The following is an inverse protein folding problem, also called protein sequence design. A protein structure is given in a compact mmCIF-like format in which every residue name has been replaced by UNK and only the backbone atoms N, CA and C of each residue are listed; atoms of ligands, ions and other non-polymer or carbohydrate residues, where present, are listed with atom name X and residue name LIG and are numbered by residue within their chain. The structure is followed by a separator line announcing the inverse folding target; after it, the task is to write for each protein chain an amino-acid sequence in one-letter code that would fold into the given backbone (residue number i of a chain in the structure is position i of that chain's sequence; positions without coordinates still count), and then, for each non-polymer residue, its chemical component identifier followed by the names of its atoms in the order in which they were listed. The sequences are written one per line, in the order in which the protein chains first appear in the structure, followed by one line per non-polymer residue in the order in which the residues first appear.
data_IF_769446095283
#
_entry.id   IF_769446095283
#
_cell.length_a   1.000
_cell.length_b   1.000
_cell.length_c   1.000
_cell.angle_alpha   90.00
_cell.angle_beta   90.00
_cell.angle_gamma   90.00
#
_symmetry.space_group_name_H-M   'P 1'
#
loop_
_entity.id
_entity.type
_entity.pdbx_description
1 polymer ?
#
# COMPACT_ATOMS: atom_id res chain seq x y z
N UNK A 1 -39.01 -8.63 3.89
CA UNK A 1 -38.05 -7.91 3.46
C UNK A 1 -39.14 -7.38 2.19
N UNK A 2 -38.86 -6.18 2.14
CA UNK A 2 -40.04 -4.75 1.21
C UNK A 2 -39.19 -4.97 0.01
N UNK A 3 -40.42 -5.53 -1.21
CA UNK A 3 -40.16 -5.56 -2.20
C UNK A 3 -39.41 -4.66 -3.71
N UNK A 4 -39.36 -3.51 -2.94
CA UNK A 4 -38.57 -2.35 -3.73
C UNK A 4 -37.30 -2.58 -3.64
N UNK A 5 -37.26 -3.13 -1.62
CA UNK A 5 -35.23 -3.28 -1.52
C UNK A 5 -34.75 -4.45 -2.21
N UNK A 6 -35.71 -5.39 -2.69
CA UNK A 6 -35.30 -6.69 -3.14
C UNK A 6 -34.49 -6.89 -4.94
N UNK A 7 -35.53 -5.58 -5.16
CA UNK A 7 -35.62 -5.26 -6.86
C UNK A 7 -34.25 -4.49 -7.17
N UNK A 8 -33.83 -3.46 -6.22
CA UNK A 8 -32.52 -2.51 -6.07
C UNK A 8 -31.54 -3.76 -5.66
N UNK A 9 -31.70 -4.57 -4.65
CA UNK A 9 -30.47 -5.62 -4.15
C UNK A 9 -29.93 -6.46 -5.75
N UNK A 10 -31.17 -6.67 -6.37
CA UNK A 10 -31.24 -8.07 -7.18
C UNK A 10 -30.07 -6.92 -8.24
N UNK A 11 -30.70 -5.73 -8.99
CA UNK A 11 -30.37 -5.26 -9.81
C UNK A 11 -28.80 -4.87 -9.42
N UNK A 12 -28.75 -4.19 -8.19
CA UNK A 12 -27.22 -3.99 -7.98
C UNK A 12 -26.16 -5.50 -7.87
N UNK A 13 -27.07 -6.49 -7.88
CA UNK A 13 -25.39 -7.75 -8.06
C UNK A 13 -25.69 -7.58 -9.37
N UNK A 14 -26.46 -7.65 -10.39
CA UNK A 14 -26.39 -8.05 -11.74
C UNK A 14 -25.33 -6.70 -12.26
N UNK A 15 -25.10 -5.52 -11.99
CA UNK A 15 -24.40 -4.26 -12.31
C UNK A 15 -23.37 -5.06 -11.81
N UNK A 16 -23.02 -5.69 -10.80
CA UNK A 16 -21.62 -5.51 -9.71
C UNK A 16 -21.23 -7.12 -10.61
N UNK A 17 -21.80 -7.68 -11.37
CA UNK A 17 -21.36 -9.07 -10.99
C UNK A 17 -20.05 -9.15 -12.01
N UNK A 18 -19.84 -8.18 -13.53
CA UNK A 18 -18.61 -8.39 -13.68
C UNK A 18 -17.07 -8.13 -13.14
N UNK A 19 -17.62 -7.22 -12.41
CA UNK A 19 -16.47 -6.49 -11.52
C UNK A 19 -16.17 -8.25 -10.66
N UNK A 20 -17.47 -8.55 -9.81
CA UNK A 20 -17.19 -9.43 -9.06
C UNK A 20 -15.96 -10.38 -9.69
N UNK A 21 -16.36 -10.94 -10.30
CA UNK A 21 -15.30 -12.15 -11.62
C UNK A 21 -14.08 -11.80 -11.36
N UNK A 22 -13.64 -10.48 -12.28
CA UNK A 22 -12.85 -9.83 -12.15
C UNK A 22 -11.85 -9.90 -10.67
N UNK A 23 -12.60 -9.58 -9.70
CA UNK A 23 -12.07 -9.29 -8.55
C UNK A 23 -11.69 -10.85 -8.15
N UNK A 24 -12.60 -11.97 -8.39
CA UNK A 24 -12.09 -13.24 -8.18
C UNK A 24 -10.62 -13.36 -8.61
N UNK A 25 -10.59 -13.36 -9.61
CA UNK A 25 -9.23 -14.08 -10.58
C UNK A 25 -8.03 -13.03 -9.80
N UNK A 26 -8.20 -11.93 -9.76
CA UNK A 26 -6.87 -11.24 -9.38
C UNK A 26 -7.00 -12.02 -7.45
N UNK A 27 -8.11 -12.24 -6.85
CA UNK A 27 -7.77 -12.72 -5.64
C UNK A 27 -7.20 -14.18 -6.04
N UNK A 28 -7.56 -14.94 -6.58
CA UNK A 28 -6.67 -16.13 -6.94
C UNK A 28 -5.95 -16.45 -7.49
N UNK A 29 -5.28 -15.31 -8.54
CA UNK A 29 -3.46 -14.92 -8.67
C UNK A 29 -3.08 -15.05 -7.38
N UNK A 30 -3.21 -13.83 -6.44
CA UNK A 30 -2.79 -13.55 -5.49
C UNK A 30 -2.35 -14.31 -4.20
N UNK A 31 -3.68 -15.46 -4.22
CA UNK A 31 -3.68 -16.03 -3.30
C UNK A 31 -2.62 -17.33 -3.79
N UNK A 32 -2.33 -17.49 -4.85
CA UNK A 32 -1.40 -18.50 -5.71
C UNK A 32 -0.28 -18.13 -5.21
N UNK A 33 0.02 -16.60 -5.46
CA UNK A 33 1.55 -15.72 -5.35
C UNK A 33 1.64 -16.17 -3.48
N UNK A 34 0.83 -16.05 -2.88
CA UNK A 34 1.17 -16.21 -1.25
C UNK A 34 1.62 -17.58 -1.28
N UNK A 35 0.67 -18.70 -1.62
CA UNK A 35 0.70 -20.12 -1.32
C UNK A 35 2.40 -20.70 -1.66
N UNK A 36 3.03 -20.14 -3.15
CA UNK A 36 4.03 -20.40 -3.54
C UNK A 36 5.09 -19.69 -2.63
N UNK A 37 4.83 -18.60 -1.93
CA UNK A 37 6.05 -18.16 -1.29
C UNK A 37 6.40 -18.97 -0.21
N UNK A 38 5.07 -19.09 0.69
CA UNK A 38 4.85 -19.96 1.55
C UNK A 38 5.80 -21.13 1.16
N UNK A 39 5.62 -21.93 0.28
CA UNK A 39 6.04 -23.31 -0.54
C UNK A 39 7.75 -23.37 -0.31
N UNK A 40 7.89 -22.31 -1.26
CA UNK A 40 9.29 -21.74 -1.95
C UNK A 40 10.30 -21.84 -0.03
N UNK A 41 9.45 -20.62 1.10
CA UNK A 41 10.04 -20.66 2.09
C UNK A 41 10.06 -21.96 3.32
N UNK A 42 9.54 -22.79 2.93
CA UNK A 42 9.19 -23.98 3.71
C UNK A 42 8.74 -23.61 4.69
N UNK A 43 7.41 -22.79 5.20
CA UNK A 43 6.76 -22.57 6.00
C UNK A 43 6.02 -23.48 7.13
N UNK A 44 6.39 -23.44 8.03
CA UNK A 44 6.22 -24.54 8.73
C UNK A 44 5.71 -24.21 10.36
N UNK A 45 5.09 -24.61 10.97
CA UNK A 45 4.53 -24.29 12.74
C UNK A 45 5.84 -24.10 13.50
N UNK A 46 7.27 -24.20 12.94
CA UNK A 46 8.00 -24.06 13.66
C UNK A 46 8.24 -22.14 13.87
N UNK A 47 8.34 -21.91 12.89
CA UNK A 47 8.05 -20.40 12.54
C UNK A 47 6.81 -19.48 13.44
N UNK A 48 6.24 -19.86 13.79
CA UNK A 48 4.83 -19.40 14.61
C UNK A 48 5.47 -18.99 16.01
N UNK A 49 6.66 -19.70 16.62
CA UNK A 49 7.07 -19.67 17.95
C UNK A 49 6.97 -18.29 18.38
N UNK A 50 6.87 -17.90 19.29
CA UNK A 50 7.57 -16.45 19.97
C UNK A 50 8.92 -16.56 20.18
N UNK A 51 9.54 -15.34 20.34
CA UNK A 51 10.89 -15.26 20.53
C UNK A 51 11.14 -14.32 21.83
N UNK A 52 12.60 -14.10 22.52
CA UNK A 52 12.19 -12.94 23.25
C UNK A 52 13.98 -12.75 23.43
N UNK A 53 14.61 -12.16 24.89
CA UNK A 53 15.72 -11.20 24.81
C UNK A 53 16.19 -10.34 23.77
N UNK A 54 17.11 -10.15 22.66
CA UNK A 54 17.26 -9.51 21.73
C UNK A 54 16.71 -9.87 20.57
N UNK A 55 16.64 -11.00 20.50
CA UNK A 55 15.66 -11.66 19.15
C UNK A 55 16.53 -11.70 17.85
N UNK A 56 17.66 -12.41 18.22
CA UNK A 56 19.07 -12.25 17.37
C UNK A 56 18.39 -13.64 16.43
N UNK A 57 18.25 -14.05 15.44
CA UNK A 57 18.10 -15.68 14.72
C UNK A 57 16.69 -15.97 15.17
N UNK A 58 15.98 -14.75 14.88
CA UNK A 58 14.41 -15.13 15.27
C UNK A 58 13.88 -15.79 14.12
N UNK A 59 13.11 -17.22 13.75
CA UNK A 59 12.56 -18.01 13.21
C UNK A 59 11.51 -17.30 12.26
N UNK A 60 10.94 -17.09 13.03
CA UNK A 60 9.23 -16.59 13.19
C UNK A 60 9.46 -15.15 11.97
N UNK A 61 10.43 -14.18 12.89
CA UNK A 61 10.76 -13.04 11.91
C UNK A 61 11.17 -13.08 10.53
N UNK A 62 12.33 -13.45 11.01
CA UNK A 62 13.39 -13.77 9.10
C UNK A 62 12.58 -14.90 8.27
N UNK A 63 11.61 -15.72 8.91
CA UNK A 63 10.69 -16.51 7.94
C UNK A 63 9.63 -15.33 7.44
N UNK A 64 9.52 -14.73 7.62
CA UNK A 64 8.01 -13.73 7.70
C UNK A 64 8.55 -12.67 6.55
N UNK A 65 9.49 -12.13 7.33
CA UNK A 65 10.46 -11.16 6.21
C UNK A 65 10.61 -11.60 4.80
N UNK A 66 11.10 -13.00 4.78
CA UNK A 66 11.76 -13.37 3.44
C UNK A 66 10.34 -14.15 1.96
N UNK A 67 9.24 -14.49 3.31
CA UNK A 67 7.91 -14.69 2.33
C UNK A 67 7.48 -13.36 2.11
N UNK A 68 7.96 -12.00 2.89
CA UNK A 68 7.42 -11.00 2.38
C UNK A 68 8.19 -10.45 0.92
N UNK A 69 9.48 -10.37 0.76
CA UNK A 69 10.24 -10.68 0.02
C UNK A 69 9.87 -11.20 -1.60
N UNK A 70 9.58 -12.45 -1.41
CA UNK A 70 9.37 -13.03 -2.72
C UNK A 70 7.48 -12.99 -2.95
N UNK A 71 6.17 -12.35 -2.46
CA UNK A 71 5.12 -11.97 -2.46
C UNK A 71 4.81 -10.66 -2.96
N UNK A 72 6.03 -9.24 -2.52
CA UNK A 72 6.13 -8.18 -2.94
C UNK A 72 7.03 -7.90 -4.13
N UNK A 73 8.21 -8.82 -4.53
CA UNK A 73 9.22 -9.07 -5.66
C UNK A 73 10.25 -7.91 -4.81
N UNK A 74 10.35 -7.94 -3.12
CA UNK A 74 11.84 -7.03 -2.77
C UNK A 74 12.69 -7.68 -2.39
N UNK A 75 14.01 -6.77 -2.71
CA UNK A 75 14.94 -7.23 -2.38
C UNK A 75 15.18 -7.77 -0.83
N UNK A 76 14.35 -6.83 0.03
CA UNK A 76 14.74 -6.82 1.71
C UNK A 76 13.50 -6.63 2.01
N UNK A 77 13.19 -6.77 3.28
CA UNK A 77 11.67 -6.67 3.71
C UNK A 77 12.18 -6.19 5.88
N UNK A 78 10.77 -5.01 5.73
CA UNK A 78 11.09 -5.49 7.47
C UNK A 78 9.61 -5.46 7.89
N UNK A 79 8.86 -6.84 8.17
CA UNK A 79 7.57 -7.25 8.81
C UNK A 79 7.47 -7.36 9.94
N UNK A 80 7.32 -6.15 10.75
CA UNK A 80 7.17 -6.04 12.18
C UNK A 80 5.90 -5.86 13.19
N UNK A 81 5.51 -6.36 14.31
CA UNK A 81 4.48 -6.28 15.11
C UNK A 81 5.20 -5.20 16.21
N UNK A 82 6.04 -4.81 16.05
CA UNK A 82 6.55 -3.59 16.69
C UNK A 82 6.41 -2.13 16.30
N UNK A 83 5.94 -1.99 15.06
CA UNK A 83 5.11 -0.90 14.31
C UNK A 83 4.34 -0.56 14.79
N UNK A 84 3.88 0.57 15.40
CA UNK A 84 3.00 0.94 16.07
C UNK A 84 1.35 1.00 15.53
N UNK A 85 2.02 1.09 13.74
CA UNK A 85 0.92 1.68 12.65
C UNK A 85 1.92 1.97 11.64
N UNK A 86 0.66 1.81 10.75
CA UNK A 86 1.64 2.56 9.58
C UNK A 86 2.14 3.89 8.89
N UNK A 87 1.26 4.75 9.87
CA UNK A 87 2.05 6.04 9.99
C UNK A 87 3.51 5.89 10.74
N UNK A 88 3.83 4.76 11.57
CA UNK A 88 5.54 4.78 12.00
C UNK A 88 6.23 4.22 11.38
N UNK A 89 5.97 2.87 10.11
CA UNK A 89 6.45 2.49 8.91
C UNK A 89 6.82 3.65 8.20
N UNK A 90 5.97 4.35 7.35
CA UNK A 90 5.87 5.42 6.26
C UNK A 90 6.76 6.70 7.12
N UNK A 91 6.89 6.90 8.24
CA UNK A 91 7.39 8.21 8.44
C UNK A 91 8.87 7.19 8.95
N UNK A 92 9.00 6.01 9.05
CA UNK A 92 10.28 5.96 9.24
C UNK A 92 10.84 5.76 7.92
N UNK A 93 10.18 5.39 6.76
CA UNK A 93 10.91 5.59 5.64
C UNK A 93 11.53 7.15 5.53
N UNK A 94 10.32 7.99 5.55
CA UNK A 94 11.12 9.57 5.37
C UNK A 94 11.94 9.95 6.09
N UNK A 95 11.91 9.52 7.62
CA UNK A 95 13.21 9.73 8.71
C UNK A 95 14.21 9.00 8.22
N UNK A 96 14.14 8.20 7.54
CA UNK A 96 15.80 7.21 7.41
C UNK A 96 16.74 7.76 6.00
N UNK A 97 15.87 8.20 4.98
CA UNK A 97 15.56 8.74 3.60
C UNK A 97 16.64 9.93 2.98
N UNK A 98 15.81 10.73 4.35
CA UNK A 98 15.42 12.30 3.78
C UNK A 98 16.49 12.73 5.04
N UNK A 99 17.82 13.62 4.46
CA UNK A 99 18.81 14.17 5.53
C UNK A 99 18.06 15.87 5.70
N UNK A 100 18.72 16.66 6.03
CA UNK A 100 18.49 18.23 5.91
C UNK A 100 19.53 18.88 4.75
N UNK A 101 18.48 19.65 3.86
CA UNK A 101 18.46 20.40 2.52
C UNK A 101 18.15 19.03 1.41
N UNK A 102 17.50 18.28 1.96
CA UNK A 102 17.27 17.31 0.78
C UNK A 102 15.80 17.75 0.68
N UNK A 103 14.92 17.44 -0.83
CA UNK A 103 13.93 17.84 -0.98
C UNK A 103 12.81 16.64 -1.55
N UNK A 104 11.58 16.44 -0.68
CA UNK A 104 10.81 15.37 -1.31
C UNK A 104 9.32 16.27 -2.09
N UNK A 105 9.03 15.11 -2.53
CA UNK A 105 7.62 15.75 -3.38
C UNK A 105 6.69 14.63 -3.31
N UNK A 106 5.10 15.51 -3.13
CA UNK A 106 4.09 14.40 -3.40
C UNK A 106 3.67 14.51 -4.20
N UNK A 107 3.53 13.59 -4.89
CA UNK A 107 3.24 13.46 -7.05
C UNK A 107 1.94 13.34 -6.92
N UNK A 108 0.87 13.19 -5.68
CA UNK A 108 -0.60 13.04 -6.22
C UNK A 108 -1.15 14.16 -5.09
N UNK A 109 -1.28 15.34 -5.06
CA UNK A 109 -1.71 15.90 -4.37
C UNK A 109 -0.93 15.47 -2.50
N UNK A 110 -1.82 16.46 -1.46
CA UNK A 110 -1.48 16.54 0.10
C UNK A 110 -1.21 14.70 0.39
N UNK A 111 -0.66 14.72 0.85
CA UNK A 111 -0.50 13.14 1.56
C UNK A 111 -1.47 13.01 2.97
N UNK A 112 -1.79 11.82 3.12
CA UNK A 112 -2.41 11.29 4.04
C UNK A 112 -2.01 12.10 5.51
N UNK A 113 -3.27 12.56 6.26
CA UNK A 113 -3.25 13.55 7.28
C UNK A 113 -2.24 12.96 8.56
N UNK A 114 -1.61 12.10 9.21
CA UNK A 114 -1.05 11.69 9.95
C UNK A 114 0.29 12.08 8.58
N UNK A 115 0.44 11.87 7.87
CA UNK A 115 1.44 11.85 7.09
C UNK A 115 1.99 13.77 6.99
N UNK A 116 0.88 14.39 7.26
CA UNK A 116 0.74 16.08 6.72
C UNK A 116 1.78 16.54 8.31
N UNK A 117 1.43 15.59 9.47
CA UNK A 117 2.38 16.39 10.67
C UNK A 117 3.68 15.37 10.57
N UNK A 118 3.95 14.67 10.02
CA UNK A 118 5.06 14.07 9.85
C UNK A 118 6.03 15.30 8.98
N UNK A 119 5.50 15.37 7.83
CA UNK A 119 5.94 16.30 6.74
C UNK A 119 6.26 17.80 7.66
N UNK A 120 5.12 18.30 8.48
CA UNK A 120 4.95 19.11 8.99
C UNK A 120 4.53 20.50 8.08
N UNK A 121 3.72 19.95 7.26
CA UNK A 121 2.13 20.42 6.38
C UNK A 121 1.34 21.23 7.43
N UNK A 122 1.13 19.84 8.44
CA UNK A 122 -0.22 20.96 9.43
C UNK A 122 0.76 20.23 10.48
N UNK A 123 0.05 21.62 12.22
CA UNK A 123 0.68 21.28 13.23
C UNK A 123 1.90 22.22 13.28
N UNK A 124 2.37 21.50 14.31
CA UNK A 124 3.79 21.76 14.83
C UNK A 124 4.57 20.72 15.60
N UNK A 125 4.36 19.80 15.14
CA UNK A 125 4.86 18.69 16.18
C UNK A 125 6.41 18.55 16.15
N UNK A 126 6.89 18.37 16.94
CA UNK A 126 8.43 18.00 16.92
C UNK A 126 9.25 17.17 16.37
N UNK A 127 10.13 17.61 15.52
CA UNK A 127 11.24 16.69 15.00
C UNK A 127 10.55 16.53 13.71
N UNK A 128 9.45 17.35 13.06
CA UNK A 128 8.84 16.94 11.91
C UNK A 128 9.73 17.36 10.65
N UNK A 129 9.70 16.48 9.55
CA UNK A 129 10.28 16.88 8.38
C UNK A 129 11.34 18.52 8.29
N UNK A 130 9.99 19.35 7.89
CA UNK A 130 10.95 20.81 8.31
C UNK A 130 11.46 21.02 9.14
N UNK A 131 11.25 20.71 10.19
CA UNK A 131 12.10 20.86 11.57
C UNK A 131 13.77 20.24 11.14
N UNK A 132 13.53 19.30 10.71
CA UNK A 132 14.96 18.98 9.77
C UNK A 132 15.55 19.26 9.37
N UNK A 133 15.07 20.22 8.29
CA UNK A 133 15.92 21.01 7.22
C UNK A 133 15.39 20.50 5.85
N UNK A 134 14.39 19.22 6.19
CA UNK A 134 14.02 19.36 4.64
C UNK A 134 12.60 19.77 3.61
N UNK A 135 12.90 20.07 2.77
CA UNK A 135 12.19 20.97 1.72
C UNK A 135 11.09 20.04 1.05
N UNK A 136 9.56 20.68 1.33
CA UNK A 136 8.69 19.67 0.86
C UNK A 136 8.17 20.48 -0.34
N UNK A 137 7.52 19.68 -1.63
CA UNK A 137 6.77 20.28 -2.65
C UNK A 137 6.02 19.12 -2.84
N UNK A 138 4.37 19.77 -3.41
CA UNK A 138 3.47 19.14 -3.57
C UNK A 138 2.68 19.34 -4.94
N UNK A 139 2.97 18.38 -5.67
CA UNK A 139 2.20 18.97 -7.27
C UNK A 139 0.46 18.17 -7.02
N UNK A 140 0.16 20.30 -7.33
CA UNK A 140 -1.35 20.10 -7.26
C UNK A 140 -1.94 19.11 -8.31
N UNK A 141 -3.33 18.19 -8.25
CA UNK A 141 -4.10 17.41 -9.28
C UNK A 141 -4.39 18.08 -9.93
N UNK A 142 -4.97 18.06 -11.33
CA UNK A 142 -5.50 18.42 -12.42
C UNK A 142 -7.08 18.06 -12.47
N UNK A 143 -7.98 18.82 -11.89
CA UNK A 143 -9.01 18.38 -11.44
C UNK A 143 -9.06 17.01 -9.96
N UNK A 144 -9.43 16.07 -10.48
CA UNK A 144 -9.40 15.02 -9.88
C UNK A 144 -8.36 14.04 -9.97
N UNK A 145 -7.44 14.33 -10.86
CA UNK A 145 -6.25 13.25 -11.49
C UNK A 145 -4.94 13.90 -11.25
N UNK A 146 -3.71 12.78 -11.10
CA UNK A 146 -2.80 13.51 -11.13
C UNK A 146 -1.84 13.67 -12.30
N UNK A 147 -0.87 14.92 -12.45
CA UNK A 147 -0.73 15.29 -14.00
C UNK A 147 0.92 15.37 -14.13
N UNK A 148 1.18 14.36 -14.71
CA UNK A 148 2.51 13.93 -15.26
C UNK A 148 3.47 14.91 -15.38
N UNK A 149 2.79 16.20 -16.13
CA UNK A 149 3.64 17.36 -16.74
C UNK A 149 4.16 17.98 -15.34
N UNK A 150 3.13 17.91 -14.32
CA UNK A 150 3.61 18.89 -13.33
C UNK A 150 4.73 18.01 -12.52
N UNK A 151 4.31 16.49 -12.24
CA UNK A 151 5.47 15.34 -11.68
C UNK A 151 6.49 16.09 -12.18
N UNK A 152 6.88 16.02 -13.61
CA UNK A 152 8.02 15.86 -14.56
C UNK A 152 8.61 17.10 -14.16
N UNK A 153 7.79 18.77 -14.10
CA UNK A 153 8.17 19.42 -14.11
C UNK A 153 9.03 20.15 -12.05
N UNK A 154 8.51 19.13 -11.34
CA UNK A 154 8.43 18.99 -9.76
C UNK A 154 9.98 18.28 -9.44
N UNK A 155 10.53 17.29 -10.19
CA UNK A 155 11.47 16.73 -10.24
C UNK A 155 12.74 17.50 -10.80
N UNK A 156 13.49 17.66 -9.75
CA UNK A 156 15.25 18.14 -10.28
C UNK A 156 15.98 17.40 -9.62
N UNK A 157 17.29 17.94 -10.14
CA UNK A 157 18.31 17.21 -9.49
C UNK A 157 18.92 17.23 -7.84
N UNK A 158 17.55 17.91 -6.95
CA UNK A 158 18.01 18.17 -5.78
C UNK A 158 16.67 17.52 -5.27
N UNK A 159 15.78 16.71 -5.79
CA UNK A 159 15.00 15.84 -5.59
C UNK A 159 15.38 14.62 -4.71
N UNK A 160 15.42 14.36 -3.68
CA UNK A 160 15.81 13.03 -3.55
C UNK A 160 14.67 11.79 -3.37
N UNK A 161 13.63 12.42 -2.81
CA UNK A 161 12.30 11.36 -2.70
C UNK A 161 11.33 11.98 -3.35
N UNK A 162 10.20 11.21 -4.10
CA UNK A 162 9.08 11.30 -4.61
C UNK A 162 8.24 10.24 -3.66
N UNK A 163 7.20 10.73 -3.01
CA UNK A 163 6.46 9.86 -2.20
C UNK A 163 4.82 9.86 -3.27
N UNK A 164 4.84 8.94 -3.40
CA UNK A 164 3.30 8.48 -4.57
C UNK A 164 2.20 7.52 -3.31
N UNK A 165 1.22 8.01 -3.21
CA UNK A 165 0.35 7.40 -1.61
C UNK A 165 -0.56 7.02 -3.39
N UNK A 166 -0.76 5.78 -3.06
CA UNK A 166 -1.82 4.76 -3.60
C UNK A 166 -3.70 5.08 -3.64
N UNK A 167 -3.76 4.91 -2.18
CA UNK A 167 -5.18 5.37 -2.04
C UNK A 167 -5.35 6.63 -1.88
N UNK A 168 -6.88 6.75 -2.27
CA UNK A 168 -7.15 8.09 -2.19
C UNK A 168 -7.25 8.95 -0.80
N UNK A 169 -7.10 8.09 0.28
CA UNK A 169 -7.17 8.77 1.60
C UNK A 169 -8.71 9.62 1.72
N UNK A 170 -8.77 10.64 1.97
CA UNK A 170 -9.95 11.41 1.99
C UNK A 170 -9.62 12.59 1.06
N UNK A 171 -9.41 12.15 -0.11
CA UNK A 171 -9.43 13.24 -1.33
C UNK A 171 -10.32 12.58 -2.06
N UNK A 172 -10.87 13.39 -3.08
CA UNK A 172 -11.75 13.12 -4.06
C UNK A 172 -11.29 12.67 -5.20
N UNK A 173 -10.01 12.10 -5.37
CA UNK A 173 -9.42 11.70 -6.54
C UNK A 173 -9.40 10.40 -6.64
N UNK A 174 -9.49 9.76 -7.88
CA UNK A 174 -9.39 8.21 -7.25
C UNK A 174 -8.34 7.67 -7.27
N UNK A 175 -8.16 6.31 -6.50
CA UNK A 175 -6.69 5.46 -6.01
C UNK A 175 -5.94 5.28 -7.54
N UNK A 176 -4.61 4.88 -7.18
CA UNK A 176 -4.25 4.72 -8.67
C UNK A 176 -3.73 3.23 -8.74
N UNK A 177 -3.72 2.71 -10.15
CA UNK A 177 -3.92 1.63 -10.36
C UNK A 177 -1.98 1.54 -10.82
N UNK A 178 -1.78 0.04 -10.77
CA UNK A 178 -0.28 -0.64 -11.37
C UNK A 178 -0.13 0.66 -12.37
N UNK A 179 -1.15 0.77 -13.41
CA UNK A 179 -0.64 1.37 -14.76
C UNK A 179 -0.11 2.83 -14.26
N UNK A 180 -0.70 3.83 -13.31
CA UNK A 180 -1.06 4.78 -12.89
C UNK A 180 0.73 5.17 -12.26
N UNK A 181 1.04 3.92 -11.15
CA UNK A 181 2.38 4.29 -10.24
C UNK A 181 3.44 4.05 -11.01
N UNK A 182 3.01 2.94 -12.67
CA UNK A 182 4.39 2.91 -13.43
C UNK A 182 4.25 4.30 -14.19
N UNK A 183 3.53 5.18 -14.68
CA UNK A 183 3.56 6.22 -15.70
C UNK A 183 4.20 7.39 -14.39
N UNK A 184 3.94 7.50 -13.49
CA UNK A 184 4.76 7.99 -12.29
C UNK A 184 6.05 8.03 -12.06
N UNK A 185 6.50 6.69 -11.75
CA UNK A 185 7.54 6.30 -11.43
C UNK A 185 8.40 6.38 -12.51
N UNK A 186 8.27 6.28 -14.15
CA UNK A 186 9.03 5.91 -15.03
C UNK A 186 8.96 7.27 -15.30
N UNK A 187 7.88 8.26 -15.53
CA UNK A 187 8.51 10.12 -15.56
C UNK A 187 9.23 10.33 -14.56
N UNK A 188 9.51 10.13 -13.06
CA UNK A 188 10.18 10.04 -12.24
C UNK A 188 11.83 10.07 -12.55
N UNK A 189 11.73 8.74 -13.13
CA UNK A 189 12.94 8.36 -13.20
C UNK A 189 13.88 8.95 -14.61
N UNK A 190 12.73 8.77 -15.20
CA UNK A 190 13.36 9.94 -16.81
C UNK A 190 13.87 11.29 -16.66
N UNK A 191 13.38 12.01 -15.66
CA UNK A 191 13.91 13.15 -15.21
C UNK A 191 15.29 13.28 -14.22
N UNK A 192 15.22 12.09 -12.86
CA UNK A 192 16.51 12.20 -12.47
C UNK A 192 16.52 10.76 -11.89
N UNK A 193 17.10 9.75 -12.21
CA UNK A 193 17.01 7.88 -11.87
C UNK A 193 17.11 7.97 -10.40
N UNK A 194 18.24 8.63 -9.85
CA UNK A 194 18.71 8.67 -8.53
C UNK A 194 17.67 8.89 -8.09
N UNK A 195 16.64 10.19 -7.57
CA UNK A 195 15.30 9.99 -6.70
C UNK A 195 14.86 8.56 -6.47
N UNK A 196 14.31 8.56 -5.18
CA UNK A 196 13.93 7.40 -4.72
C UNK A 196 12.02 7.64 -4.93
N UNK A 197 11.75 6.09 -5.28
CA UNK A 197 10.43 6.11 -5.34
C UNK A 197 9.48 5.67 -4.55
N UNK A 198 9.09 6.31 -3.66
CA UNK A 198 8.23 5.64 -2.22
C UNK A 198 6.84 5.48 -2.25
N UNK A 199 6.22 4.30 -2.44
CA UNK A 199 4.67 4.27 -2.36
C UNK A 199 4.29 4.03 -1.36
N UNK A 200 3.16 4.58 -0.36
CA UNK A 200 2.61 3.87 0.39
C UNK A 200 1.21 3.32 -0.08
N UNK A 201 1.28 2.43 0.26
CA UNK A 201 0.70 1.32 -0.23
C UNK A 201 -0.53 0.89 0.69
N UNK A 202 -0.81 1.56 1.88
CA UNK A 202 -1.92 1.57 2.42
C UNK A 202 -3.21 1.13 1.52
N UNK A 203 -4.27 0.08 1.82
CA UNK A 203 -5.05 -0.08 1.25
C UNK A 203 -4.89 -0.57 -0.24
N UNK A 204 -3.51 -0.92 -1.05
CA UNK A 204 -3.39 -1.11 -2.10
C UNK A 204 -3.03 -2.53 -2.15
N UNK A 205 -2.76 -3.25 -1.12
CA UNK A 205 -2.11 -4.42 -1.20
C UNK A 205 -2.77 -5.71 -1.82
N UNK A 206 -2.88 -6.35 -2.89
CA UNK A 206 -3.70 -7.47 -3.29
C UNK A 206 -4.51 -7.10 -4.04
N UNK A 207 -4.86 -6.07 -4.09
CA UNK A 207 -6.22 -5.39 -5.02
C UNK A 207 -5.97 -5.45 -6.25
N UNK A 208 -4.55 -5.54 -6.86
CA UNK A 208 -4.20 -5.99 -8.31
C UNK A 208 -3.16 -7.25 -7.92
N UNK A 209 -2.99 -7.71 -9.50
CA UNK A 209 -1.93 -8.49 -9.43
C UNK A 209 -0.43 -8.05 -9.30
N UNK A 210 0.18 -6.59 -9.49
CA UNK A 210 1.41 -6.17 -9.74
C UNK A 210 1.21 -5.63 -8.09
N UNK A 211 2.22 -5.43 -7.77
CA UNK A 211 2.59 -4.91 -6.22
C UNK A 211 3.53 -3.31 -6.75
N UNK A 212 3.82 -2.53 -5.61
CA UNK A 212 4.36 -0.97 -6.44
C UNK A 212 6.25 -1.57 -6.70
N UNK A 213 6.45 -2.41 -6.04
CA UNK A 213 7.76 -2.74 -6.61
C UNK A 213 8.45 -2.78 -8.38
N UNK A 214 7.20 -4.12 -8.71
CA UNK A 214 7.51 -4.28 -9.87
C UNK A 214 6.97 -3.55 -10.74
N UNK A 215 6.57 -2.54 -10.47
CA UNK A 215 6.24 -1.47 -11.08
C UNK A 215 6.93 -0.38 -11.17
N UNK A 216 8.66 -0.64 -10.63
CA UNK A 216 9.74 -0.20 -10.74
C UNK A 216 10.28 1.43 -9.18
N UNK A 217 8.58 1.16 -8.52
CA UNK A 217 9.44 1.41 -6.88
C UNK A 217 10.45 1.19 -6.41
N UNK A 218 11.11 1.74 -5.60
CA UNK A 218 12.50 1.80 -4.80
C UNK A 218 12.42 1.22 -3.73
N UNK A 219 11.31 1.25 -2.64
CA UNK A 219 10.52 1.06 -1.52
C UNK A 219 9.32 1.89 -1.37
N UNK A 220 8.61 0.31 -0.63
CA UNK A 220 7.40 0.61 -0.54
C UNK A 220 6.87 0.68 1.18
N UNK A 221 5.79 0.88 1.58
CA UNK A 221 5.45 0.61 2.69
C UNK A 221 3.41 0.70 3.14
N UNK A 222 3.42 -0.18 4.13
CA UNK A 222 2.25 -0.19 4.73
C UNK A 222 1.69 -0.56 5.76
N UNK A 223 0.65 -0.76 6.80
CA UNK A 223 -0.23 -1.56 7.74
C UNK A 223 -0.77 -2.83 7.63
N UNK A 224 0.02 -3.94 8.46
CA UNK A 224 -0.80 -5.24 8.60
C UNK A 224 -1.83 -5.10 9.42
N UNK A 225 -2.59 -3.92 9.74
CA UNK A 225 -4.22 -4.12 10.38
C UNK A 225 -5.05 -3.39 9.07
N UNK A 226 -4.53 -3.20 7.47
CA UNK A 226 -5.37 -3.44 6.68
C UNK A 226 -5.28 -4.32 5.66
N UNK A 227 -5.18 -4.06 4.48
CA UNK A 227 -5.64 -5.35 3.43
C UNK A 227 -4.29 -6.89 4.03
N UNK A 228 -3.37 -5.92 3.91
CA UNK A 228 -2.18 -7.12 3.98
C UNK A 228 -1.91 -7.83 5.15
N UNK A 229 -2.85 -7.58 6.66
CA UNK A 229 -2.85 -8.42 7.52
C UNK A 229 -3.99 -9.39 7.37
N UNK A 230 -4.98 -9.23 5.94
CA UNK A 230 -6.42 -9.99 6.30
C UNK A 230 -6.95 -10.33 7.77
N UNK A 231 -7.13 -9.24 8.45
CA UNK A 231 -8.36 -8.98 9.11
C UNK A 231 -7.89 -9.88 10.61
N UNK A 232 -6.28 -10.27 10.76
CA UNK A 232 -5.83 -11.11 11.72
C UNK A 232 -4.86 -10.80 12.24
N UNK A 233 -3.92 -10.13 11.77
CA UNK A 233 -2.43 -9.48 12.14
C UNK A 233 -2.76 -8.48 13.36
N UNK A 234 -2.77 -8.61 14.24
CA UNK A 234 -3.14 -7.29 15.90
C UNK A 234 -2.62 -6.20 15.86
N UNK A 235 -1.56 -5.72 14.92
CA UNK A 235 -0.62 -5.10 15.12
C UNK A 235 0.75 -4.98 14.29
N UNK A 236 1.23 -3.67 13.84
CA UNK A 236 2.09 -4.15 13.47
C UNK A 236 2.55 -3.10 11.61
N UNK A 237 3.30 -3.18 11.17
CA UNK A 237 3.30 -2.67 9.57
C UNK A 237 4.87 -3.39 8.98
N UNK A 238 4.64 -2.80 7.18
CA UNK A 238 5.83 -3.43 6.70
C UNK A 238 6.56 -2.25 5.94
N UNK A 239 8.23 -2.29 5.34
CA UNK A 239 8.56 -1.84 5.02
C UNK A 239 8.96 -2.90 3.74
N UNK A 240 9.36 -2.63 2.73
CA UNK A 240 10.00 -3.48 2.06
C UNK A 240 10.40 -2.62 0.21
N UNK A 241 11.37 -3.27 -0.27
CA UNK A 241 11.82 -2.79 -1.47
C UNK A 241 13.21 -3.03 -1.57
N UNK A 242 14.42 -1.95 -2.15
CA UNK A 242 15.87 -2.17 -2.19
C UNK A 242 16.24 -2.36 -1.03
N UNK A 243 17.33 -3.61 -1.10
CA UNK A 243 18.28 -3.87 0.33
C UNK A 243 18.99 -2.86 1.01
N UNK A 244 19.27 -1.88 0.16
CA UNK A 244 20.15 -0.72 0.78
C UNK A 244 18.86 0.32 1.69
N UNK A 245 18.27 0.16 0.41
CA UNK A 245 17.12 1.37 1.62
C UNK A 245 16.14 1.09 2.81
N UNK A 246 16.24 -0.39 2.77
CA UNK A 246 15.20 -1.21 3.85
C UNK A 246 16.22 -1.22 5.36
N UNK A 247 17.53 -1.51 4.56
CA UNK A 247 18.54 -1.22 5.82
C UNK A 247 18.78 -0.35 6.59
N UNK A 248 18.75 1.06 5.68
CA UNK A 248 18.78 2.53 5.95
C UNK A 248 17.64 2.18 7.21
N UNK A 249 16.31 1.50 6.59
CA UNK A 249 15.17 2.28 7.64
C UNK A 249 15.12 1.36 8.89
N UNK A 250 16.15 0.02 8.78
CA UNK A 250 15.71 -0.83 9.68
C UNK A 250 16.86 -0.15 10.77
N UNK A 251 18.01 0.09 10.46
CA UNK A 251 18.81 1.56 11.45
C UNK A 251 18.24 2.85 11.99
N UNK A 252 17.62 3.19 11.53
CA UNK A 252 16.51 4.41 11.72
C UNK A 252 15.34 3.63 12.55
N UNK A 253 14.49 2.64 12.42
CA UNK A 253 13.25 2.11 13.26
C UNK A 253 14.13 1.66 14.45
N UNK A 254 15.39 0.91 14.97
CA UNK A 254 16.21 0.35 15.68
C UNK A 254 17.12 1.41 16.45
N UNK A 255 18.48 1.31 15.84
CA UNK A 255 19.27 2.15 16.20
C UNK A 255 20.38 2.54 15.06
N UNK A 256 20.97 3.04 15.19
CA UNK A 256 22.30 2.85 14.42
C UNK A 256 23.56 1.94 14.82
N UNK A 257 23.40 1.16 13.90
CA UNK A 257 24.68 -0.03 14.07
C UNK A 257 23.52 -1.24 14.34
N UNK A 258 22.28 -1.34 15.12
CA UNK A 258 21.68 -2.39 15.18
C UNK A 258 20.85 -3.30 13.71
N UNK A 259 19.98 -2.28 12.98
CA UNK A 259 20.15 -2.51 11.71
C UNK A 259 18.45 -3.84 12.13
N UNK A 260 18.30 -4.67 11.33
CA UNK A 260 17.30 -5.44 10.97
C UNK A 260 17.37 -6.55 12.15
N UNK A 261 18.66 -6.96 12.41
CA UNK A 261 18.86 -8.47 13.02
C UNK A 261 18.38 -8.25 14.72
N UNK A 262 17.78 -7.44 15.09
CA UNK A 262 17.30 -7.80 16.00
C UNK A 262 15.60 -7.27 16.39
N UNK A 263 15.02 -7.64 17.63
CA UNK A 263 13.47 -7.35 17.59
C UNK A 263 13.20 -8.69 17.76
N UNK A 264 12.77 -8.97 19.30
CA UNK A 264 11.76 -10.17 19.61
C UNK A 264 10.77 -10.49 19.53
N UNK A 265 9.76 -10.73 19.93
CA UNK A 265 7.98 -11.26 19.60
C UNK A 265 7.51 -12.00 20.55
N UNK A 266 7.22 -11.74 21.87
CA UNK A 266 6.77 -12.76 22.61
C UNK A 266 5.58 -12.96 22.89
N UNK A 267 5.11 -13.02 21.46
CA UNK A 267 3.21 -13.63 21.50
C UNK A 267 3.82 -14.45 19.87
N UNK A 268 2.85 -15.45 19.25
CA UNK A 268 2.96 -16.41 18.47
C UNK A 268 3.25 -15.31 16.64
N UNK A 269 4.11 -15.06 15.75
CA UNK A 269 3.68 -14.84 15.10
C UNK A 269 2.52 -15.29 14.53
N UNK A 270 1.94 -16.73 14.37
CA UNK A 270 0.64 -16.91 13.49
C UNK A 270 -0.29 -16.06 13.19
N UNK A 271 -0.83 -15.18 13.80
CA UNK A 271 -1.89 -14.72 13.26
C UNK A 271 -0.88 -13.47 11.87
N UNK A 272 0.16 -13.63 11.72
CA UNK A 272 0.49 -12.85 10.69
C UNK A 272 0.93 -13.66 9.66
N UNK A 273 1.13 -14.73 9.55
CA UNK A 273 1.17 -15.69 8.22
C UNK A 273 -0.54 -16.09 7.90
N UNK A 274 -1.65 -16.68 9.04
CA UNK A 274 -2.48 -16.83 8.59
C UNK A 274 -3.43 -15.29 8.31
N UNK A 275 -3.11 -14.12 8.57
CA UNK A 275 -3.08 -12.96 7.90
C UNK A 275 -3.34 -12.81 6.33
N UNK A 276 -1.45 -12.85 6.48
CA UNK A 276 -0.68 -12.93 5.00
C UNK A 276 -1.70 -14.32 4.11
N UNK A 277 -2.47 -15.07 4.78
CA UNK A 277 -2.60 -16.21 3.70
C UNK A 277 -4.41 -15.26 3.50
N UNK A 278 -5.03 -14.88 4.85
CA UNK A 278 -6.03 -14.24 3.97
C UNK A 278 -6.37 -13.32 3.76
N UNK A 279 -4.85 -12.77 3.23
CA UNK A 279 -5.39 -11.10 2.47
C UNK A 279 -5.73 -11.07 1.25
N UNK A 280 -5.83 -11.81 0.68
CA UNK A 280 -6.36 -11.43 -0.86
C UNK A 280 -8.04 -12.01 -0.95
N UNK A 281 -8.17 -12.81 -0.21
CA UNK A 281 -10.00 -13.11 0.29
C UNK A 281 -10.59 -11.89 0.45
N UNK A 282 -9.71 -11.61 1.81
CA UNK A 282 -10.16 -10.62 2.68
C UNK A 282 -10.54 -9.26 2.10
N UNK A 283 -9.42 -9.11 1.31
CA UNK A 283 -8.97 -7.63 0.10
C UNK A 283 -10.50 -7.63 -0.94
N UNK A 284 -10.63 -8.72 -1.10
CA UNK A 284 -11.37 -9.16 -2.39
C UNK A 284 -12.91 -9.26 -2.12
N UNK A 285 -13.39 -9.39 -0.85
CA UNK A 285 -14.38 -9.04 0.07
C UNK A 285 -14.70 -8.00 0.49
N UNK A 286 -13.96 -7.14 0.85
CA UNK A 286 -13.87 -5.51 1.02
C UNK A 286 -14.56 -4.64 -0.46
N UNK A 287 -13.47 -5.27 -1.47
CA UNK A 287 -13.54 -4.32 -2.74
C UNK A 287 -14.97 -4.95 -3.31
N UNK A 288 -15.45 -6.24 -2.98
CA UNK A 288 -16.84 -6.75 -3.16
C UNK A 288 -18.30 -5.72 -2.47
N UNK A 289 -17.69 -5.42 -1.43
CA UNK A 289 -18.72 -5.01 -0.70
C UNK A 289 -19.02 -3.17 -0.72
N UNK A 290 -17.50 -2.59 -1.48
CA UNK A 290 -17.61 -1.17 -1.56
C UNK A 290 -18.18 -1.39 -2.98
N UNK A 291 -18.18 -1.61 -4.33
CA UNK A 291 -18.76 -1.93 -5.50
C UNK A 291 -20.22 -2.14 -5.26
N UNK A 292 -20.78 -3.12 -4.71
CA UNK A 292 -21.76 -3.54 -4.15
C UNK A 292 -22.68 -2.39 -3.61
N UNK A 293 -22.43 -1.42 -2.57
CA UNK A 293 -22.72 -0.29 -1.91
C UNK A 293 -22.63 0.44 -2.86
N UNK A 294 -21.74 0.93 -3.50
CA UNK A 294 -21.95 2.42 -5.09
C UNK A 294 -22.70 1.72 -5.88
N UNK A 295 -23.11 0.82 -6.58
CA UNK A 295 -23.64 0.64 -7.03
C UNK A 295 -25.41 0.75 -6.28
N UNK A 296 -25.95 0.04 -5.23
CA UNK A 296 -26.88 0.36 -4.89
C UNK A 296 -27.10 1.65 -4.47
N UNK A 297 -26.44 2.49 -3.74
CA UNK A 297 -26.63 4.15 -3.74
C UNK A 297 -26.78 4.85 -5.19
N UNK A 298 -25.84 4.02 -6.32
CA UNK A 298 -26.32 4.82 -7.54
C UNK A 298 -27.66 4.28 -8.33
N UNK A 299 -28.24 3.38 -8.28
CA UNK A 299 -29.80 2.87 -8.35
C UNK A 299 -30.30 3.58 -7.24
N UNK A 300 -30.33 4.25 -6.36
CA UNK A 300 -31.14 4.79 -5.54
C UNK A 300 -30.91 6.72 -5.93
N UNK A 301 -30.11 6.86 -6.44
CA UNK A 301 -29.78 8.27 -7.39
C UNK A 301 -28.85 9.41 -6.50
N UNK A 302 -28.40 8.41 -6.25
CA UNK A 302 -27.37 9.42 -5.53
C UNK A 302 -26.20 9.47 -6.14
N UNK A 303 -25.55 10.60 -6.03
CA UNK A 303 -23.86 10.51 -6.05
C UNK A 303 -22.98 9.64 -5.53
N UNK A 304 -22.45 9.16 -6.32
CA UNK A 304 -21.22 8.08 -5.71
C UNK A 304 -19.81 8.24 -6.03
N UNK A 305 -19.10 7.89 -5.85
CA UNK A 305 -17.57 8.02 -5.46
C UNK A 305 -16.75 6.96 -4.58
N UNK A 306 -16.49 5.85 -5.35
CA UNK A 306 -16.18 5.89 -6.27
C UNK A 306 -17.45 5.41 -7.58
N UNK A 307 -17.97 5.67 -8.81
CA UNK A 307 -18.69 5.40 -9.32
C UNK A 307 -18.54 3.59 -9.47
N UNK A 308 -19.69 3.08 -9.61
CA UNK A 308 -19.64 1.94 -10.42
C UNK A 308 -19.23 1.46 -11.07
N UNK A 309 -18.30 0.09 -10.56
CA UNK A 309 -17.17 -0.15 -11.94
C UNK A 309 -16.23 0.46 -12.11
N UNK A 310 -16.08 1.54 -11.70
CA UNK A 310 -14.58 2.14 -11.52
C UNK A 310 -13.92 1.78 -10.14
N UNK A 311 -14.54 1.27 -9.85
CA UNK A 311 -13.67 0.78 -8.77
C UNK A 311 -12.26 -0.82 -9.00
N UNK A 312 -12.59 -0.81 -10.13
CA UNK A 312 -11.79 -1.74 -10.86
C UNK A 312 -11.55 -1.57 -11.99
N UNK A 313 -11.98 -1.09 -12.53
CA UNK A 313 -12.18 -0.97 -14.49
C UNK A 313 -11.67 0.25 -14.59
N UNK A 314 -10.58 0.57 -14.79
CA UNK A 314 -10.17 2.19 -15.24
C UNK A 314 -10.49 2.32 -16.65
N UNK A 315 -10.33 1.42 -17.95
CA UNK A 315 -10.92 1.14 -19.35
C UNK A 315 -12.62 0.81 -19.08
N UNK A 316 -13.30 1.74 -19.27
CA UNK A 316 -14.82 0.55 -19.49
C UNK A 316 -14.59 0.15 -21.13
N UNK A 317 -15.21 -0.90 -21.09
CA UNK A 317 -15.72 -1.63 -21.85
C UNK A 317 -16.94 -0.91 -22.00
N UNK A 318 -17.74 -0.37 -23.23
CA UNK A 318 -18.91 -0.40 -23.41
C UNK A 318 -20.00 -0.79 -23.06
N UNK A 319 -20.44 -0.84 -22.32
CA UNK A 319 -21.29 -1.78 -20.95
C UNK A 319 -22.63 -1.72 -22.21
N UNK A 320 -22.69 -1.57 -23.65
CA UNK A 320 -23.93 -1.61 -24.61
C UNK A 320 -24.03 -3.25 -24.82
N UNK A 321 -23.08 -3.60 -24.73
CA UNK A 321 -23.23 -4.98 -25.26
C UNK A 321 -23.44 -6.10 -24.00
N UNK A 322 -23.21 -5.46 -23.03
CA UNK A 322 -24.03 -6.45 -21.67
C UNK A 322 -25.34 -6.44 -20.90
N UNK A 323 -26.03 -5.66 -21.81
CA UNK A 323 -27.34 -4.71 -21.35
C UNK A 323 -28.54 -5.70 -22.43
N UNK A 324 -27.73 -5.81 -23.20
CA UNK A 324 -29.18 -6.62 -24.45
C UNK A 324 -29.62 -8.36 -24.42
N UNK A 325 -29.71 -8.65 -22.46
CA UNK A 325 -30.70 -9.85 -22.37
C UNK A 325 -31.71 -9.63 -21.74
#
# INVERSE_FOLDING_TARGET
MNTQLQKVRQEALMLCAPVFHKMEEISLFNMQKVLEAFRKNHLSAYHFAPSNGYGYGDPGREKLENVWCDIFHAEASLVRPQFVSGTHALATVLLALLNPGDTMVSAVGSPYDTMQSVIGITGDAPGNLKKRGVRYKEVPLKGNAYDLDAIAAAVDENVKLVEIQRSRGYMLRDSLFPEDIKKIVDTVKAKNPDTICFVDNCYGEFTCKEEPIELGADITAGSLIKNAGGGFAPTGAYICGKADLVELCAHAWTAPGLGSEMGSYAASYRPFFEGLFMAPHVTRQAMMSAEFCSSVFKILGFSVTPEPXXXXLKNRPDYSDYIRY
#
